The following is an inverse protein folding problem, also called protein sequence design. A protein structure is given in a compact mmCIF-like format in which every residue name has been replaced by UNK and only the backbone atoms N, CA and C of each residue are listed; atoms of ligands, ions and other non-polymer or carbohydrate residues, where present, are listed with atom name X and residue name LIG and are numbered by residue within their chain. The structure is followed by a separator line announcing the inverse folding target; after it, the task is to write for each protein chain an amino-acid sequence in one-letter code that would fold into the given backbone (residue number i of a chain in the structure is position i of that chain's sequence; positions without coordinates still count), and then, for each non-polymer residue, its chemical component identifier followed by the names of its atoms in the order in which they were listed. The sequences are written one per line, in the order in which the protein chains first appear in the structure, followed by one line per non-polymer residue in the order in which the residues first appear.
data_IF_329842280564
#
_entry.id   IF_329842280564
#
_cell.length_a   1.000
_cell.length_b   1.000
_cell.length_c   1.000
_cell.angle_alpha   90.00
_cell.angle_beta   90.00
_cell.angle_gamma   90.00
#
_symmetry.space_group_name_H-M   'P 1'
#
loop_
_entity.id
_entity.type
_entity.pdbx_description
1 polymer ?
#
# COMPACT_ATOMS: atom_id res chain seq x y z
N UNK A 1 24.81 -12.19 -0.12
CA UNK A 1 24.49 -12.22 1.05
C UNK A 1 23.21 -11.68 0.68
N UNK A 2 21.90 -11.52 1.67
CA UNK A 2 20.71 -10.74 1.38
C UNK A 2 20.15 -10.27 2.54
N UNK A 3 19.98 -8.99 2.40
CA UNK A 3 18.99 -8.43 3.66
C UNK A 3 17.40 -8.75 3.28
N UNK A 4 16.78 -8.97 4.94
CA UNK A 4 15.63 -9.67 4.21
C UNK A 4 14.60 -9.26 5.68
N UNK A 5 13.30 -8.77 5.45
CA UNK A 5 12.38 -8.39 6.63
C UNK A 5 12.59 -10.05 7.55
N UNK A 6 11.72 -9.83 8.79
CA UNK A 6 11.05 -11.10 9.63
C UNK A 6 10.91 -11.87 9.11
N UNK A 7 9.95 -11.74 8.23
CA UNK A 7 9.41 -12.95 7.04
C UNK A 7 10.14 -13.77 6.24
N UNK A 8 11.24 -12.98 5.84
CA UNK A 8 11.84 -13.83 4.89
C UNK A 8 11.61 -13.19 3.80
N UNK A 9 11.52 -11.87 3.83
CA UNK A 9 11.86 -11.21 1.99
C UNK A 9 12.45 -10.31 1.80
N UNK A 10 13.25 -10.82 1.04
CA UNK A 10 14.11 -9.54 0.28
C UNK A 10 14.36 -7.98 0.21
N UNK A 11 15.23 -7.77 0.98
CA UNK A 11 14.93 -5.67 0.80
C UNK A 11 16.49 -5.23 0.41
N UNK A 12 16.29 -4.19 -0.32
CA UNK A 12 17.32 -3.59 -0.90
C UNK A 12 17.19 -2.29 -0.33
N UNK A 13 16.08 -1.83 -0.53
CA UNK A 13 15.49 -0.62 0.22
C UNK A 13 14.31 -0.58 1.10
N UNK A 14 14.51 0.25 2.30
CA UNK A 14 12.83 0.74 2.53
C UNK A 14 12.91 2.11 3.40
N UNK A 15 11.29 2.85 3.29
CA UNK A 15 10.83 4.52 3.83
C UNK A 15 10.76 3.85 5.13
N UNK A 16 11.19 4.45 6.17
CA UNK A 16 10.98 4.33 7.52
C UNK A 16 11.09 6.05 8.11
N UNK A 17 9.54 6.10 8.91
CA UNK A 17 9.38 6.99 9.37
C UNK A 17 10.20 7.57 10.88
N UNK A 18 10.55 8.60 10.87
CA UNK A 18 11.63 9.17 11.23
C UNK A 18 10.51 10.07 12.86
N UNK A 19 9.33 9.95 13.01
CA UNK A 19 8.85 10.14 13.90
C UNK A 19 9.07 9.23 15.11
N UNK A 20 9.69 9.73 16.66
CA UNK A 20 9.79 8.66 17.87
C UNK A 20 8.28 7.86 17.80
N UNK A 21 8.53 6.58 18.76
CA UNK A 21 7.70 6.51 19.40
C UNK A 21 6.76 6.96 20.53
N UNK A 22 5.36 6.39 21.10
CA UNK A 22 5.13 7.42 21.92
C UNK A 22 5.80 7.44 23.63
N UNK A 23 6.83 6.63 23.68
CA UNK A 23 7.82 7.20 24.93
C UNK A 23 9.11 7.85 24.29
N UNK A 24 9.10 8.93 23.37
CA UNK A 24 9.97 9.44 23.03
C UNK A 24 11.29 8.73 22.00
N UNK A 25 11.35 7.86 22.48
CA UNK A 25 12.13 6.81 21.98
C UNK A 25 12.07 6.47 20.49
N UNK A 26 13.68 6.05 19.88
CA UNK A 26 13.77 5.95 18.37
C UNK A 26 12.91 4.46 18.20
N UNK A 27 12.20 4.87 16.88
CA UNK A 27 11.53 3.29 15.88
C UNK A 27 12.77 2.32 16.02
N UNK A 28 12.39 1.63 16.65
CA UNK A 28 12.98 0.16 16.28
C UNK A 28 12.39 -0.86 14.98
N UNK A 29 13.10 -1.41 14.30
CA UNK A 29 12.98 -2.00 12.82
C UNK A 29 13.63 -3.48 13.21
N UNK A 30 13.15 -4.64 13.27
CA UNK A 30 13.67 -5.52 13.31
C UNK A 30 13.89 -6.25 12.12
N UNK A 31 14.94 -6.98 11.46
CA UNK A 31 15.60 -6.89 10.19
C UNK A 31 16.45 -9.02 9.91
N UNK A 32 16.60 -9.14 8.98
CA UNK A 32 17.70 -10.69 9.24
C UNK A 32 18.67 -10.31 7.76
N UNK A 33 19.82 -10.72 7.85
CA UNK A 33 20.93 -10.85 6.93
C UNK A 33 21.21 -12.03 6.90
N UNK A 34 20.89 -12.35 5.79
CA UNK A 34 21.32 -14.14 5.01
C UNK A 34 22.83 -14.18 3.99
N UNK A 35 23.09 -15.18 4.66
CA UNK A 35 25.06 -15.21 4.06
C UNK A 35 25.10 -16.44 3.97
N UNK A 36 26.09 -16.65 3.30
CA UNK A 36 26.88 -18.21 2.82
C UNK A 36 27.75 -18.77 4.73
N UNK A 37 27.13 -19.79 4.84
CA UNK A 37 28.22 -20.34 6.15
C UNK A 37 29.57 -20.32 5.53
N UNK A 38 29.72 -20.25 4.52
CA UNK A 38 31.42 -20.23 4.08
C UNK A 38 32.01 -18.41 4.46
N UNK A 39 31.27 -17.74 4.63
CA UNK A 39 31.89 -16.67 5.03
C UNK A 39 31.95 -16.60 6.02
N UNK A 40 33.13 -16.07 6.62
CA UNK A 40 33.51 -16.07 8.42
C UNK A 40 33.24 -14.53 8.32
N UNK A 41 33.68 -13.92 9.89
CA UNK A 41 33.31 -12.75 10.05
C UNK A 41 32.37 -11.99 9.55
N UNK A 42 31.36 -11.82 9.32
CA UNK A 42 30.19 -10.80 8.95
C UNK A 42 30.48 -10.14 9.98
N UNK A 43 30.29 -8.76 9.48
CA UNK A 43 30.15 -7.77 10.52
C UNK A 43 28.78 -6.75 9.83
N UNK A 44 27.68 -6.49 10.49
CA UNK A 44 26.84 -5.52 10.41
C UNK A 44 27.52 -4.25 10.32
N UNK A 45 27.43 -2.82 10.13
CA UNK A 45 28.55 -1.54 9.99
C UNK A 45 26.47 -1.11 9.81
N UNK A 46 26.54 0.33 10.12
CA UNK A 46 25.53 1.66 9.71
C UNK A 46 26.19 2.99 9.44
N UNK A 47 25.28 3.20 8.89
CA UNK A 47 25.59 4.87 9.10
C UNK A 47 24.90 5.85 10.29
N UNK A 48 25.82 6.89 10.61
CA UNK A 48 25.25 7.42 11.86
C UNK A 48 24.10 7.53 12.32
N UNK A 49 22.95 8.02 10.96
CA UNK A 49 21.57 8.10 11.51
C UNK A 49 20.53 6.87 12.14
N UNK A 50 21.62 5.83 11.69
CA UNK A 50 20.74 4.64 12.47
C UNK A 50 21.79 3.87 13.59
N UNK A 51 21.17 2.95 14.93
CA UNK A 51 22.10 2.54 15.50
C UNK A 51 21.94 0.67 15.26
N UNK A 52 22.35 -0.21 15.51
CA UNK A 52 22.44 -1.42 15.25
C UNK A 52 22.47 -1.90 17.03
N UNK A 53 20.87 -2.06 17.72
CA UNK A 53 20.79 -2.12 18.90
C UNK A 53 20.96 -3.64 19.76
N UNK A 54 20.50 -4.58 18.78
CA UNK A 54 20.70 -6.00 18.87
C UNK A 54 21.57 -6.60 17.55
N UNK A 55 22.46 -8.31 17.63
CA UNK A 55 22.41 -8.67 16.49
C UNK A 55 22.52 -10.37 17.46
N UNK A 56 22.01 -10.88 16.69
CA UNK A 56 22.30 -12.76 17.28
C UNK A 56 22.21 -13.58 15.87
N UNK A 57 23.75 -13.85 15.87
CA UNK A 57 24.34 -14.80 14.82
C UNK A 57 23.61 -16.69 15.30
N UNK A 58 22.69 -16.97 14.15
CA UNK A 58 21.92 -18.11 14.12
C UNK A 58 22.76 -18.87 13.36
N UNK A 59 23.08 -20.56 13.87
CA UNK A 59 23.79 -21.19 13.74
C UNK A 59 23.06 -21.92 11.97
N UNK A 60 22.45 -21.13 11.26
CA UNK A 60 22.04 -21.45 10.26
C UNK A 60 22.56 -20.70 9.08
N UNK A 61 23.17 -19.09 9.21
CA UNK A 61 23.94 -18.87 8.26
C UNK A 61 22.63 -17.12 7.98
N UNK A 62 22.23 -16.66 9.39
CA UNK A 62 21.20 -15.78 9.20
C UNK A 62 21.43 -14.71 10.40
N UNK A 63 22.55 -13.81 9.88
CA UNK A 63 21.84 -12.53 11.43
C UNK A 63 20.59 -11.90 11.94
N UNK A 64 20.07 -12.59 12.93
CA UNK A 64 18.63 -11.77 13.44
C UNK A 64 19.86 -10.03 13.98
N UNK A 65 18.92 -8.93 13.09
CA UNK A 65 19.12 -7.81 13.85
C UNK A 65 17.99 -6.65 13.85
N UNK A 66 18.50 -5.61 15.04
CA UNK A 66 17.03 -4.40 15.30
C UNK A 66 17.65 -3.44 14.96
N UNK A 67 17.46 -2.17 14.49
CA UNK A 67 18.57 -1.06 14.33
C UNK A 67 17.56 -0.24 14.40
N UNK A 68 17.66 0.77 15.11
CA UNK A 68 16.84 1.97 15.63
C UNK A 68 17.31 3.14 15.20
N UNK A 69 16.15 3.94 15.15
CA UNK A 69 16.32 5.57 14.52
C UNK A 69 17.04 6.58 14.85
N UNK A 70 17.84 7.00 15.11
CA UNK A 70 18.60 8.03 16.19
C UNK A 70 18.32 9.32 15.35
N UNK A 71 17.60 9.50 14.55
CA UNK A 71 17.20 10.85 13.59
C UNK A 71 16.64 11.62 13.84
N UNK A 72 15.61 12.06 14.72
CA UNK A 72 14.74 12.97 15.00
C UNK A 72 14.66 13.97 14.45
N UNK A 73 13.44 14.71 13.64
CA UNK A 73 13.09 15.59 13.18
C UNK A 73 13.80 15.95 12.00
N UNK A 74 13.98 15.28 10.83
CA UNK A 74 14.73 15.06 9.32
C UNK A 74 13.46 14.99 8.80
N UNK A 75 13.69 16.23 8.07
CA UNK A 75 12.61 16.14 6.63
C UNK A 75 12.87 14.74 5.82
N UNK A 76 14.66 14.16 5.29
CA UNK A 76 14.66 13.35 4.55
C UNK A 76 16.13 13.11 4.92
N UNK A 77 16.46 12.20 5.30
CA UNK A 77 17.65 11.07 4.91
C UNK A 77 17.89 9.80 4.26
N UNK A 78 19.14 9.90 3.61
CA UNK A 78 19.74 8.50 3.15
C UNK A 78 20.12 7.66 4.14
N UNK A 79 20.26 6.66 4.86
CA UNK A 79 21.31 6.00 5.60
C UNK A 79 21.65 4.53 5.47
N UNK A 80 21.66 3.77 5.45
CA UNK A 80 22.67 2.42 5.12
C UNK A 80 23.12 1.50 6.23
N UNK A 81 22.68 0.43 5.88
CA UNK A 81 22.77 -0.74 6.98
C UNK A 81 24.11 -1.73 5.88
N UNK A 82 25.33 -1.50 6.36
CA UNK A 82 26.53 -2.16 5.04
C UNK A 82 26.81 -4.19 5.80
N UNK A 83 26.80 -4.92 5.19
CA UNK A 83 26.97 -6.38 5.77
C UNK A 83 28.25 -6.12 5.23
N UNK A 84 29.68 -6.45 5.56
CA UNK A 84 30.64 -6.42 5.48
C UNK A 84 31.46 -7.86 6.08
N UNK A 85 32.24 -8.73 5.04
CA UNK A 85 33.21 -9.80 5.30
C UNK A 85 33.91 -10.02 4.66
N UNK A 86 35.16 -10.57 5.28
CA UNK A 86 36.79 -10.76 4.59
C UNK A 86 36.18 -12.15 3.63
N UNK A 87 36.45 -11.47 2.49
CA UNK A 87 36.63 -12.51 1.07
C UNK A 87 38.07 -12.61 0.95
N UNK A 88 39.39 -12.91 1.76
CA UNK A 88 40.29 -13.37 1.14
C UNK A 88 41.48 -13.99 2.45
N UNK A 89 41.01 -15.16 2.45
CA UNK A 89 42.39 -15.97 3.05
C UNK A 89 43.30 -15.85 1.66
N UNK A 90 44.20 -15.23 2.18
CA UNK A 90 45.71 -14.74 1.66
C UNK A 90 44.94 -13.61 0.47
N UNK A 91 45.94 -12.37 1.09
CA UNK A 91 46.58 -11.82 -0.03
C UNK A 91 46.19 -9.73 -0.03
N UNK A 92 45.33 -9.99 -0.54
CA UNK A 92 44.76 -8.70 -1.33
C UNK A 92 43.15 -8.10 -1.17
N UNK A 93 43.08 -8.30 -0.01
CA UNK A 93 41.30 -7.89 0.47
C UNK A 93 40.60 -7.19 -0.03
N UNK A 94 39.68 -7.83 -1.08
CA UNK A 94 38.52 -6.82 -1.26
C UNK A 94 37.46 -7.72 -0.53
N UNK A 95 36.47 -6.31 -0.16
CA UNK A 95 35.33 -6.43 0.42
C UNK A 95 34.35 -6.58 -0.61
N UNK A 96 33.57 -7.58 -0.68
CA UNK A 96 32.17 -7.41 -0.96
C UNK A 96 30.96 -7.28 -0.54
N UNK A 97 30.57 -5.94 -0.63
CA UNK A 97 29.77 -5.35 0.59
C UNK A 97 27.88 -5.40 -0.02
N UNK A 98 27.41 -6.44 0.77
CA UNK A 98 25.68 -5.91 0.72
C UNK A 98 25.20 -5.11 1.27
N UNK A 99 24.38 -4.13 0.50
CA UNK A 99 23.70 -2.66 1.38
C UNK A 99 22.58 -2.28 0.94
N UNK A 100 22.02 -2.43 2.39
CA UNK A 100 20.63 -2.46 2.57
C UNK A 100 20.37 -0.68 2.93
N UNK A 101 19.80 -0.03 1.76
CA UNK A 101 19.45 1.78 1.80
C UNK A 101 18.18 1.95 2.52
N UNK A 102 18.05 2.93 3.58
CA UNK A 102 16.91 3.46 4.23
C UNK A 102 16.62 4.81 4.33
N UNK A 103 15.52 5.22 3.42
CA UNK A 103 14.69 6.72 3.11
C UNK A 103 14.73 6.59 4.81
N UNK A 104 15.00 7.69 5.64
CA UNK A 104 14.76 8.46 6.81
C UNK A 104 14.00 9.72 6.42
N UNK A 105 12.51 9.95 7.22
CA UNK A 105 12.02 10.96 6.87
C UNK A 105 10.76 11.05 7.33
N UNK A 106 10.25 11.60 7.49
CA UNK A 106 8.42 12.10 8.18
C UNK A 106 7.28 11.77 6.91
N UNK A 107 6.74 10.41 7.37
CA UNK A 107 5.65 9.69 6.79
C UNK A 107 3.95 11.14 7.05
N UNK A 108 3.99 11.33 6.13
CA UNK A 108 2.74 12.40 6.06
C UNK A 108 1.32 11.85 5.59
N UNK A 109 -0.06 11.81 6.07
CA UNK A 109 -0.84 11.59 6.08
C UNK A 109 -1.31 12.50 4.57
N UNK A 110 -2.01 12.29 3.34
CA UNK A 110 -2.53 13.08 2.50
C UNK A 110 -2.85 14.26 2.79
N UNK A 111 -2.99 15.31 2.06
CA UNK A 111 -3.13 17.03 2.31
C UNK A 111 -5.08 16.47 2.45
N UNK A 112 -5.31 17.44 3.49
CA UNK A 112 -7.09 17.59 4.05
C UNK A 112 -7.17 15.76 4.33
N UNK A 113 -6.88 14.94 4.79
CA UNK A 113 -7.33 13.71 5.59
C UNK A 113 -7.09 13.51 7.03
N UNK A 114 -8.29 13.11 7.33
CA UNK A 114 -8.49 13.05 8.49
C UNK A 114 -7.53 11.65 8.99
N UNK A 115 -8.35 10.52 7.78
CA UNK A 115 -7.67 9.28 7.74
C UNK A 115 -7.04 8.93 6.41
N UNK A 116 -5.44 7.94 6.38
CA UNK A 116 -4.96 7.53 5.80
C UNK A 116 -4.31 6.30 6.25
N UNK A 117 -4.65 5.42 6.40
CA UNK A 117 -4.67 3.87 6.66
C UNK A 117 -3.16 3.27 5.80
N UNK A 118 -3.17 4.24 4.31
CA UNK A 118 -1.76 3.66 3.99
C UNK A 118 -0.23 4.12 4.68
N UNK A 119 -0.35 5.54 4.70
CA UNK A 119 0.18 6.82 5.56
C UNK A 119 0.05 5.99 7.57
N UNK A 120 -0.85 5.54 8.08
CA UNK A 120 -0.77 5.30 9.51
C UNK A 120 -0.44 3.74 9.88
N UNK A 121 -0.78 3.10 9.07
CA UNK A 121 -0.68 1.46 9.12
C UNK A 121 0.52 0.93 8.87
N UNK A 122 1.08 1.48 7.23
CA UNK A 122 2.53 1.22 6.95
C UNK A 122 3.25 2.00 7.17
N UNK A 123 3.23 3.31 6.54
CA UNK A 123 3.87 4.20 6.62
C UNK A 123 5.03 4.39 7.77
N UNK A 124 4.14 4.77 8.69
CA UNK A 124 4.01 4.74 10.31
C UNK A 124 4.81 3.71 10.96
N UNK A 125 4.87 2.56 10.53
CA UNK A 125 4.93 1.37 11.31
C UNK A 125 6.69 0.96 11.82
N UNK A 126 6.23 0.40 13.12
CA UNK A 126 7.82 -0.62 13.31
C UNK A 126 7.80 -1.96 12.65
N UNK A 127 6.91 -2.31 11.50
CA UNK A 127 7.09 -3.33 11.05
C UNK A 127 7.64 -3.33 9.67
N UNK A 128 9.00 -4.21 9.75
CA UNK A 128 9.43 -3.98 7.93
C UNK A 128 8.69 -4.46 7.12
N UNK A 129 8.12 -5.52 7.27
CA UNK A 129 6.80 -5.88 5.84
C UNK A 129 6.33 -4.71 5.53
N UNK A 130 5.70 -3.94 6.63
CA UNK A 130 4.84 -2.67 6.51
C UNK A 130 5.59 -1.79 5.38
N UNK A 131 6.78 -1.29 6.24
CA UNK A 131 7.71 -0.46 5.48
C UNK A 131 7.87 -0.61 4.10
N UNK A 132 8.21 -1.85 4.05
CA UNK A 132 8.37 -2.66 2.80
C UNK A 132 7.39 -2.76 1.52
N UNK A 133 6.11 -3.01 2.14
CA UNK A 133 4.83 -2.35 1.46
C UNK A 133 4.89 -1.08 1.24
N UNK A 134 5.16 -0.13 1.97
CA UNK A 134 4.64 1.48 2.10
C UNK A 134 5.37 1.72 0.74
N UNK A 135 6.59 1.45 0.99
CA UNK A 135 7.89 1.70 -0.08
C UNK A 135 7.50 1.03 -1.86
N UNK A 136 6.93 -0.28 -1.70
CA UNK A 136 6.57 -0.80 -2.91
C UNK A 136 5.27 -0.20 -3.63
N UNK A 137 4.42 -0.18 -2.76
CA UNK A 137 3.36 0.93 -3.03
C UNK A 137 3.57 2.58 -4.11
N UNK A 138 4.64 3.02 -3.57
CA UNK A 138 4.97 4.40 -3.81
C UNK A 138 5.78 4.10 -4.39
N UNK A 139 7.01 3.67 -4.83
CA UNK A 139 8.29 3.80 -5.73
C UNK A 139 8.02 3.91 -7.09
N UNK A 140 8.24 5.10 -7.16
CA UNK A 140 8.29 5.62 -8.76
C UNK A 140 7.96 4.17 -9.75
N UNK A 141 9.51 3.90 -9.48
CA UNK A 141 9.45 2.08 -10.73
C UNK A 141 7.98 1.31 -11.15
N UNK A 142 7.55 1.33 -9.51
CA UNK A 142 6.14 0.31 -9.18
C UNK A 142 4.73 1.12 -9.99
N UNK A 143 5.15 2.80 -9.99
CA UNK A 143 3.81 3.70 -10.47
C UNK A 143 4.16 4.21 -11.95
N UNK A 144 4.81 3.26 -12.54
CA UNK A 144 5.42 3.68 -14.46
C UNK A 144 3.75 3.68 -14.65
N UNK A 145 3.77 4.58 -15.66
CA UNK A 145 2.99 4.55 -16.87
C UNK A 145 3.10 4.00 -17.92
N UNK A 146 2.35 2.79 -17.94
CA UNK A 146 2.92 1.56 -18.96
C UNK A 146 1.98 1.34 -19.46
N UNK A 147 2.01 0.74 -21.27
CA UNK A 147 1.05 0.09 -21.49
C UNK A 147 0.59 -1.18 -21.20
N UNK A 148 -0.56 -1.48 -21.52
CA UNK A 148 -0.88 -3.15 -20.91
C UNK A 148 -0.05 -4.23 -21.61
N UNK A 149 0.51 -4.15 -22.15
CA UNK A 149 1.81 -5.05 -22.78
C UNK A 149 2.77 -5.30 -21.36
N UNK A 150 3.73 -4.37 -21.09
CA UNK A 150 4.74 -3.73 -20.34
C UNK A 150 4.18 -3.83 -18.65
N UNK A 151 2.90 -4.08 -18.42
CA UNK A 151 2.22 -4.41 -16.59
C UNK A 151 3.21 -5.30 -15.66
N UNK A 152 4.00 -6.19 -16.44
CA UNK A 152 4.17 -7.66 -15.56
C UNK A 152 5.93 -6.72 -14.99
N UNK A 153 6.40 -5.57 -14.83
CA UNK A 153 6.86 -5.30 -15.15
C UNK A 153 6.77 -4.30 -13.62
N UNK A 154 5.79 -3.91 -13.82
CA UNK A 154 4.63 -3.76 -12.70
C UNK A 154 4.28 -4.77 -10.62
N UNK A 155 5.27 -5.74 -10.99
CA UNK A 155 4.62 -6.82 -10.51
C UNK A 155 5.04 -6.82 -8.46
N UNK A 156 6.44 -5.78 -8.92
CA UNK A 156 6.31 -5.39 -7.42
C UNK A 156 5.78 -4.51 -6.68
N UNK A 157 4.69 -4.23 -7.25
CA UNK A 157 3.74 -3.58 -6.88
C UNK A 157 2.69 -4.52 -5.76
N UNK A 158 2.42 -4.59 -4.49
CA UNK A 158 1.71 -5.32 -4.25
C UNK A 158 0.11 -5.12 -4.03
N UNK A 159 -0.26 -3.97 -4.80
CA UNK A 159 -1.31 -3.67 -5.28
C UNK A 159 -2.18 -4.49 -6.54
N UNK A 160 -1.08 -4.84 -7.56
CA UNK A 160 -1.57 -5.31 -8.98
C UNK A 160 -1.78 -6.22 -8.89
N UNK A 161 -2.96 -6.48 -9.67
CA UNK A 161 -3.90 -7.86 -9.94
C UNK A 161 -3.28 -8.42 -11.27
N UNK A 162 -3.02 -9.69 -10.59
CA UNK A 162 -2.10 -10.60 -12.01
C UNK A 162 -3.19 -11.14 -12.48
N UNK A 163 -2.62 -10.70 -13.83
CA UNK A 163 -3.63 -11.36 -15.51
C UNK A 163 -3.09 -12.44 -15.36
N UNK A 164 -1.80 -13.48 -15.03
CA UNK A 164 -1.11 -14.58 -15.32
C UNK A 164 -1.81 -15.71 -14.40
N UNK A 165 -1.49 -17.11 -14.33
CA UNK A 165 -1.70 -17.94 -13.68
C UNK A 165 -1.84 -18.17 -12.73
N UNK A 166 -1.25 -17.47 -11.86
CA UNK A 166 -1.29 -17.42 -10.23
C UNK A 166 -2.49 -17.03 -9.57
N UNK A 167 -3.70 -18.16 -8.75
CA UNK A 167 -5.23 -17.73 -8.96
C UNK A 167 -5.23 -17.13 -7.67
N UNK A 168 -4.18 -16.90 -7.02
CA UNK A 168 -4.97 -15.71 -5.64
C UNK A 168 -4.80 -13.87 -6.23
N UNK A 169 -4.01 -14.22 -6.79
CA UNK A 169 -4.53 -12.37 -7.15
C UNK A 169 -5.08 -11.91 -9.02
N UNK A 170 -6.08 -13.10 -9.53
CA UNK A 170 -6.40 -13.13 -10.71
C UNK A 170 -7.41 -12.08 -11.09
N UNK A 171 -7.93 -11.63 -9.99
CA UNK A 171 -8.82 -10.18 -10.02
C UNK A 171 -8.75 -9.11 -9.26
N UNK A 172 -9.71 -8.51 -9.03
CA UNK A 172 -9.00 -7.39 -8.76
C UNK A 172 -9.82 -7.05 -7.00
N UNK A 173 -11.02 -7.95 -7.21
CA UNK A 173 -11.42 -8.42 -5.32
C UNK A 173 -9.80 -9.57 -4.26
N UNK A 174 -9.52 -10.40 -5.37
CA UNK A 174 -8.68 -11.10 -5.04
C UNK A 174 -7.20 -10.52 -4.52
N UNK A 175 -6.97 -9.48 -5.55
CA UNK A 175 -5.65 -8.83 -5.67
C UNK A 175 -5.63 -7.87 -4.02
N UNK A 176 -6.74 -7.42 -3.70
CA UNK A 176 -7.01 -6.28 -2.68
C UNK A 176 -7.54 -7.22 -1.54
N UNK A 177 -7.72 -8.29 -1.46
CA UNK A 177 -8.06 -9.55 -0.28
C UNK A 177 -6.74 -9.84 -0.17
N UNK A 178 -5.67 -10.22 -0.93
CA UNK A 178 -4.45 -10.43 -0.70
C UNK A 178 -3.84 -9.55 -0.04
N UNK A 179 -4.00 -7.99 -0.10
CA UNK A 179 -3.19 -7.00 0.41
C UNK A 179 -3.79 -7.07 1.66
N UNK A 180 -5.18 -7.00 1.77
CA UNK A 180 -6.08 -6.68 3.08
C UNK A 180 -4.97 -7.58 4.13
N UNK A 181 -5.72 -8.78 3.87
CA UNK A 181 -5.04 -10.03 5.04
C UNK A 181 -3.89 -9.91 5.14
N UNK A 182 -2.79 -9.42 4.14
CA UNK A 182 -1.51 -9.64 4.45
C UNK A 182 -1.20 -8.73 5.09
N UNK A 183 -1.19 -6.90 5.03
CA UNK A 183 -0.74 -5.92 5.61
C UNK A 183 -2.05 -4.98 6.84
N UNK A 184 -3.08 -5.47 6.61
CA UNK A 184 -3.91 -5.16 7.16
C UNK A 184 -5.25 -5.97 7.99
N UNK A 185 -3.97 -7.27 8.67
CA UNK A 185 -4.86 -8.34 8.87
C UNK A 185 -5.65 -7.54 10.00
N UNK A 186 -7.54 -8.21 9.73
CA UNK A 186 -8.25 -7.75 10.83
C UNK A 186 -8.86 -6.50 10.60
N UNK A 187 -8.40 -5.82 9.70
CA UNK A 187 -8.69 -4.51 9.62
C UNK A 187 -8.81 -4.09 8.48
N UNK A 188 -9.83 -5.16 7.68
CA UNK A 188 -10.26 -5.48 6.21
C UNK A 188 -11.66 -5.52 6.40
N UNK A 189 -12.63 -5.13 5.62
CA UNK A 189 -13.91 -5.41 5.60
C UNK A 189 -14.86 -5.04 4.17
N UNK A 190 -15.86 -6.07 3.80
CA UNK A 190 -16.30 -6.02 2.64
C UNK A 190 -17.71 -5.31 2.41
N UNK A 191 -17.86 -4.41 1.68
CA UNK A 191 -19.56 -3.80 1.66
C UNK A 191 -20.24 -5.35 1.18
N UNK A 192 -21.53 -5.14 1.82
CA UNK A 192 -22.81 -6.22 1.12
C UNK A 192 -23.87 -5.44 1.22
N UNK A 193 -24.20 -3.94 1.28
CA UNK A 193 -25.62 -3.32 1.48
C UNK A 193 -25.78 -2.54 -0.08
N UNK A 194 -26.19 -3.05 -0.85
CA UNK A 194 -26.71 -2.43 -2.21
C UNK A 194 -27.51 -1.31 -1.78
N UNK A 195 -26.38 -0.37 -2.90
CA UNK A 195 -27.04 1.30 -2.83
C UNK A 195 -27.93 1.56 -3.68
N UNK A 196 -28.45 0.44 -4.85
CA UNK A 196 -29.44 0.74 -5.41
C UNK A 196 -30.62 0.44 -5.66
N UNK A 197 -31.88 0.84 -6.16
CA UNK A 197 -33.12 0.29 -6.29
C UNK A 197 -32.82 -0.77 -7.45
N UNK A 198 -33.86 -2.14 -6.90
CA UNK A 198 -33.84 -3.12 -8.25
C UNK A 198 -33.76 -2.71 -9.35
N UNK A 199 -32.29 -3.00 -10.27
CA UNK A 199 -31.97 -2.17 -11.69
C UNK A 199 -32.90 -2.95 -12.45
N UNK A 200 -33.73 -2.58 -13.23
CA UNK A 200 -33.72 -2.72 -14.78
C UNK A 200 -32.76 -1.60 -15.49
N UNK A 201 -32.03 -1.33 -15.50
CA UNK A 201 -31.18 -0.67 -16.69
C UNK A 201 -29.79 -2.05 -17.01
N UNK A 202 -29.55 -2.23 -18.22
CA UNK A 202 -28.43 -2.77 -18.59
C UNK A 202 -27.06 -1.39 -18.74
N UNK A 203 -27.63 -0.40 -18.26
CA UNK A 203 -26.74 0.79 -18.20
C UNK A 203 -26.35 1.38 -17.01
N UNK A 204 -25.29 1.69 -16.75
CA UNK A 204 -24.59 2.53 -15.39
C UNK A 204 -25.11 4.22 -14.90
N UNK A 205 -25.48 4.56 -16.33
CA UNK A 205 -25.91 5.87 -16.15
C UNK A 205 -27.76 5.78 -15.78
N UNK A 206 -28.31 4.66 -15.89
CA UNK A 206 -29.69 4.68 -15.63
C UNK A 206 -29.59 4.14 -14.01
N UNK A 207 -28.78 3.62 -13.22
CA UNK A 207 -29.35 3.38 -12.08
C UNK A 207 -29.12 4.10 -11.29
N UNK A 208 -30.58 3.83 -10.53
CA UNK A 208 -31.60 4.42 -9.86
C UNK A 208 -30.99 4.27 -8.11
N UNK A 209 -30.22 5.04 -7.45
CA UNK A 209 -29.71 5.26 -6.15
C UNK A 209 -30.81 5.43 -4.93
N UNK A 210 -30.63 4.53 -4.05
CA UNK A 210 -31.37 4.49 -2.61
C UNK A 210 -30.70 6.07 -2.05
N UNK A 211 -31.09 7.22 -2.37
CA UNK A 211 -30.17 8.17 -1.50
C UNK A 211 -29.90 8.40 -0.21
N UNK A 212 -30.91 7.78 0.76
CA UNK A 212 -30.72 7.55 2.07
C UNK A 212 -30.16 6.81 2.56
N UNK A 213 -30.13 5.38 1.69
CA UNK A 213 -29.13 4.25 1.60
C UNK A 213 -27.70 4.24 1.77
N UNK A 214 -27.54 5.81 0.91
CA UNK A 214 -25.85 6.18 -0.06
C UNK A 214 -25.35 6.93 0.96
N UNK A 215 -26.17 7.69 1.88
CA UNK A 215 -26.06 8.66 2.59
C UNK A 215 -25.47 7.71 4.16
N UNK A 216 -26.27 7.09 4.39
CA UNK A 216 -25.91 6.32 6.04
C UNK A 216 -25.34 5.60 5.24
N UNK A 217 -24.33 5.34 4.45
CA UNK A 217 -23.44 4.21 3.77
C UNK A 217 -21.90 5.62 3.86
N UNK A 218 -22.70 6.27 3.10
CA UNK A 218 -21.17 7.57 3.29
C UNK A 218 -20.58 7.45 4.98
N UNK A 219 -21.41 8.09 6.08
CA UNK A 219 -21.42 7.79 7.05
C UNK A 219 -20.48 7.05 7.95
N UNK A 220 -20.92 5.58 7.84
CA UNK A 220 -20.15 4.19 7.90
C UNK A 220 -18.98 4.50 7.30
N UNK A 221 -18.83 4.78 6.13
CA UNK A 221 -17.48 4.22 5.33
C UNK A 221 -16.38 5.43 5.91
N UNK A 222 -16.89 6.80 6.15
CA UNK A 222 -15.98 7.82 7.16
C UNK A 222 -15.77 7.07 8.60
N UNK A 223 -16.76 6.40 9.60
CA UNK A 223 -16.15 5.74 10.37
C UNK A 223 -15.84 4.60 10.55
N UNK A 224 -15.80 3.69 9.35
CA UNK A 224 -14.56 2.82 9.70
C UNK A 224 -13.54 3.04 9.00
N UNK A 225 -13.09 4.25 8.25
CA UNK A 225 -12.04 4.53 7.90
C UNK A 225 -11.10 4.66 8.79
N UNK A 226 -11.96 6.14 9.84
CA UNK A 226 -11.47 6.50 11.08
C UNK A 226 -11.21 5.49 11.96
N UNK A 227 -11.52 4.63 12.00
CA UNK A 227 -11.50 2.85 13.29
C UNK A 227 -10.61 2.30 12.71
N UNK A 228 -9.33 2.97 11.45
CA UNK A 228 -8.53 1.93 11.16
C UNK A 228 -9.04 0.96 10.22
N UNK A 229 -10.14 1.23 9.63
CA UNK A 229 -10.63 -0.31 8.78
C UNK A 229 -10.73 0.51 7.08
N UNK A 230 -9.43 -0.56 6.76
CA UNK A 230 -9.96 -0.43 5.26
C UNK A 230 -11.11 -1.17 4.30
N UNK A 231 -11.98 -0.51 3.60
CA UNK A 231 -13.18 -0.91 3.31
C UNK A 231 -12.92 -1.39 1.71
N UNK A 232 -13.10 -2.58 1.32
CA UNK A 232 -13.66 -3.20 0.30
C UNK A 232 -15.30 -2.64 -0.17
N UNK A 233 -15.23 -2.19 -1.20
CA UNK A 233 -16.46 -1.60 -2.06
C UNK A 233 -16.72 -2.42 -3.60
N UNK A 234 -18.17 -2.76 -3.72
CA UNK A 234 -18.27 -2.99 -5.37
C UNK A 234 -18.74 -1.92 -6.38
N UNK A 235 -17.61 -1.18 -7.02
CA UNK A 235 -17.79 -0.22 -8.00
C UNK A 235 -18.31 -0.67 -9.57
N UNK A 236 -18.93 0.27 -10.63
CA UNK A 236 -19.12 0.11 -12.04
C UNK A 236 -18.20 1.17 -12.66
N UNK A 237 -17.46 1.14 -14.01
CA UNK A 237 -16.91 2.07 -14.19
C UNK A 237 -17.03 2.13 -15.73
N UNK A 238 -18.05 1.46 -16.11
CA UNK A 238 -18.41 1.41 -18.25
C UNK A 238 -19.90 1.62 -17.79
N UNK A 239 -20.13 2.09 -19.23
CA UNK A 239 -22.09 2.01 -19.21
C UNK A 239 -22.22 0.50 -18.99
N UNK A 240 -21.95 -0.35 -19.77
CA UNK A 240 -23.29 -1.94 -19.94
C UNK A 240 -22.66 -2.39 -18.87
N UNK A 241 -23.73 -2.64 -17.85
CA UNK A 241 -23.69 -3.95 -16.47
C UNK A 241 -24.46 -5.24 -16.93
N UNK A 242 -23.99 -5.97 -16.63
CA UNK A 242 -24.39 -7.32 -16.01
C UNK A 242 -25.43 -7.89 -14.54
N UNK A 243 -26.92 -8.05 -15.38
CA UNK A 243 -27.56 -7.58 -14.30
C UNK A 243 -28.15 -9.04 -14.22
N UNK A 244 -28.39 -9.54 -13.22
CA UNK A 244 -28.98 -11.46 -12.56
C UNK A 244 -29.89 -10.89 -11.70
N UNK A 245 -31.28 -11.48 -12.06
CA UNK A 245 -32.53 -11.07 -10.32
C UNK A 245 -32.58 -9.82 -9.79
N UNK A 246 -32.37 -9.28 -10.41
CA UNK A 246 -31.60 -7.21 -10.22
C UNK A 246 -31.18 -7.29 -9.29
N UNK A 247 -29.77 -7.34 -9.34
CA UNK A 247 -28.57 -7.76 -8.77
C UNK A 247 -27.55 -7.63 -10.11
N UNK A 248 -26.63 -6.52 -9.71
CA UNK A 248 -25.27 -6.37 -11.04
C UNK A 248 -24.38 -7.21 -10.47
N UNK A 249 -23.98 -8.46 -11.53
CA UNK A 249 -22.80 -8.99 -11.20
C UNK A 249 -21.09 -8.40 -11.46
N UNK A 250 -20.46 -9.13 -11.08
CA UNK A 250 -19.11 -8.92 -11.57
C UNK A 250 -18.77 -9.31 -12.56
N UNK A 251 -18.24 -8.73 -13.98
CA UNK A 251 -18.18 -8.38 -15.06
C UNK A 251 -16.51 -7.63 -15.48
N UNK A 252 -16.29 -7.21 -16.74
CA UNK A 252 -15.82 -6.40 -17.17
C UNK A 252 -15.60 -4.51 -17.29
N UNK A 253 -16.78 -4.46 -16.66
CA UNK A 253 -17.49 -3.00 -16.32
C UNK A 253 -17.65 -2.76 -14.99
N UNK A 254 -17.26 -3.60 -14.01
CA UNK A 254 -17.57 -3.89 -12.76
C UNK A 254 -16.04 -3.73 -12.16
N UNK A 255 -15.83 -3.26 -11.18
CA UNK A 255 -14.54 -3.58 -10.18
C UNK A 255 -14.81 -3.25 -8.80
N UNK A 256 -13.91 -4.41 -7.99
CA UNK A 256 -13.75 -3.93 -6.75
C UNK A 256 -12.51 -2.85 -6.50
N UNK A 257 -12.68 -1.66 -5.57
CA UNK A 257 -11.47 -1.22 -4.92
C UNK A 257 -11.54 -1.38 -3.15
N UNK A 258 -10.53 -0.63 -2.93
CA UNK A 258 -10.32 -0.32 -1.50
C UNK A 258 -10.37 0.81 -0.81
N UNK A 259 -11.16 1.34 -0.77
CA UNK A 259 -10.56 2.31 0.40
C UNK A 259 -9.85 2.50 1.51
N UNK A 260 -9.28 3.85 1.55
CA UNK A 260 -8.43 3.69 2.54
C UNK A 260 -7.94 4.90 3.15
N UNK A 261 -8.48 6.15 2.64
CA UNK A 261 -8.66 7.63 3.61
C UNK A 261 -9.81 8.17 3.50
N UNK A 262 -10.18 9.37 4.08
CA UNK A 262 -11.50 9.91 4.10
C UNK A 262 -11.11 11.26 4.73
N UNK A 263 -11.50 11.96 3.84
CA UNK A 263 -11.14 14.00 3.99
C UNK A 263 -12.04 14.34 5.60
N UNK A 264 -11.18 15.37 5.70
CA UNK A 264 -11.66 15.93 7.38
C UNK A 264 -13.40 16.21 7.46
N UNK A 265 -13.40 16.56 5.61
CA UNK A 265 -15.25 17.12 5.61
C UNK A 265 -16.27 15.72 5.19
N UNK A 266 -15.35 14.47 5.57
CA UNK A 266 -16.31 13.41 5.35
C UNK A 266 -16.45 13.21 4.24
N UNK A 267 -16.25 13.78 3.12
CA UNK A 267 -16.93 14.10 1.40
C UNK A 267 -16.01 12.93 0.04
N UNK A 268 -14.73 13.13 0.06
CA UNK A 268 -13.83 12.81 -0.33
C UNK A 268 -13.07 11.32 0.30
N UNK A 269 -13.22 9.83 -0.38
CA UNK A 269 -12.40 9.23 -0.34
C UNK A 269 -10.92 8.74 -1.28
N UNK A 270 -10.00 7.95 -0.16
CA UNK A 270 -8.99 7.44 -1.38
C UNK A 270 -8.97 6.30 -1.66
N UNK A 271 -8.65 5.48 -2.74
CA UNK A 271 -9.00 4.06 -2.71
C UNK A 271 -7.46 3.59 -3.27
N UNK A 272 -7.67 2.33 -3.06
CA UNK A 272 -6.48 1.34 -4.14
C UNK A 272 -7.51 0.98 -5.20
N UNK A 273 -7.10 0.67 -6.62
CA UNK A 273 -6.92 0.56 -7.50
C UNK A 273 -6.17 -0.79 -7.85
N UNK A 274 -6.46 -1.97 -8.24
CA UNK A 274 -5.64 -3.13 -8.82
C UNK A 274 -5.07 -3.19 -9.86
N UNK A 275 -6.26 -2.45 -10.37
CA UNK A 275 -6.18 -2.15 -12.40
C UNK A 275 -4.62 -1.25 -12.73
N UNK A 276 -3.65 -1.73 -12.90
CA UNK A 276 -2.92 -0.47 -13.52
C UNK A 276 -3.40 0.87 -14.68
N UNK A 277 -3.45 2.05 -14.15
CA UNK A 277 -4.11 2.97 -14.80
C UNK A 277 -5.74 2.86 -14.83
N UNK A 278 -6.01 2.49 -14.10
CA UNK A 278 -7.38 2.37 -13.73
C UNK A 278 -7.77 3.41 -13.15
N UNK A 279 -7.22 4.38 -11.84
CA UNK A 279 -7.83 5.20 -11.13
C UNK A 279 -5.80 5.97 -11.09
N UNK A 280 -5.46 7.03 -11.11
CA UNK A 280 -4.48 8.06 -10.78
C UNK A 280 -4.48 8.80 -9.49
N UNK A 281 -3.85 9.35 -8.93
CA UNK A 281 -3.93 10.08 -7.65
C UNK A 281 -1.97 10.49 -7.64
N UNK A 282 -2.31 11.88 -7.21
CA UNK A 282 -0.24 12.66 -6.96
C UNK A 282 -1.04 12.31 -5.13
N UNK A 283 -0.95 10.70 -4.98
CA UNK A 283 -0.56 11.02 -3.35
C UNK A 283 1.00 11.72 -2.24
N UNK A 284 -0.10 12.83 -1.79
CA UNK A 284 1.36 13.09 -0.77
C UNK A 284 2.01 12.20 0.61
N UNK A 285 3.11 11.69 0.29
CA UNK A 285 3.94 10.94 1.13
C UNK A 285 4.37 11.60 2.05
N UNK A 286 4.80 12.41 2.17
CA UNK A 286 5.61 13.05 3.15
C UNK A 286 7.45 12.86 2.70
N UNK A 287 7.48 11.48 3.07
CA UNK A 287 8.64 10.68 2.62
C UNK A 287 9.69 10.59 1.60
N UNK A 288 8.48 10.32 0.17
CA UNK A 288 9.05 10.36 -1.11
C UNK A 288 8.18 11.45 -1.99
N UNK A 289 7.87 12.72 -1.21
CA UNK A 289 7.42 13.38 -1.46
C UNK A 289 5.92 13.42 -2.51
N UNK A 290 5.29 13.94 -3.39
CA UNK A 290 4.38 13.71 -4.48
C UNK A 290 4.97 12.37 -5.11
N UNK A 291 3.69 11.63 -5.34
CA UNK A 291 3.84 10.28 -6.16
C UNK A 291 2.61 10.05 -6.75
N UNK A 292 3.17 10.57 -8.35
CA UNK A 292 1.98 10.09 -8.97
C UNK A 292 1.35 8.23 -9.03
N UNK A 293 0.64 7.95 -8.44
CA UNK A 293 0.00 6.32 -8.16
C UNK A 293 -0.82 6.03 -9.39
N UNK A 294 -0.09 5.13 -9.91
CA UNK A 294 -1.36 4.12 -10.95
C UNK A 294 -1.97 3.43 -10.08
N UNK A 295 -1.91 2.93 -9.33
CA UNK A 295 -2.92 2.10 -8.39
C UNK A 295 -3.97 2.89 -7.46
N UNK A 296 -4.37 4.34 -7.58
CA UNK A 296 -5.01 5.01 -6.30
C UNK A 296 -5.74 5.88 -7.21
N UNK A 297 -7.05 6.26 -6.94
CA UNK A 297 -7.71 7.19 -6.93
C UNK A 297 -8.22 7.85 -5.85
N UNK A 298 -9.42 8.77 -6.34
CA UNK A 298 -10.24 9.39 -4.94
C UNK A 298 -11.69 9.19 -5.56
N UNK A 299 -12.74 9.33 -4.74
CA UNK A 299 -14.08 9.22 -4.93
C UNK A 299 -14.62 10.04 -4.46
N UNK A 300 -15.90 10.89 -4.40
CA UNK A 300 -16.53 11.39 -3.85
C UNK A 300 -18.06 11.81 -3.69
N UNK A 301 -18.76 11.81 -2.30
CA UNK A 301 -19.94 11.49 -1.79
C UNK A 301 -20.47 13.14 -2.10
N UNK A 302 -21.76 12.77 -3.34
CA UNK A 302 -22.40 13.94 -3.83
C UNK A 302 -23.57 13.89 -3.19
N UNK A 303 -24.26 14.64 -2.01
CA UNK A 303 -25.20 14.53 -1.51
C UNK A 303 -26.43 15.15 -2.36
N UNK A 304 -26.33 15.89 -3.21
CA UNK A 304 -27.10 16.54 -3.74
C UNK A 304 -27.58 15.01 -4.86
N UNK A 305 -26.93 14.53 -5.40
CA UNK A 305 -26.78 13.49 -6.54
C UNK A 305 -27.21 12.15 -5.24
N UNK A 306 -27.17 11.83 -4.12
CA UNK A 306 -27.04 10.57 -3.63
C UNK A 306 -26.42 9.66 -3.84
N UNK A 307 -25.08 10.21 -4.34
CA UNK A 307 -24.47 9.35 -5.22
C UNK A 307 -22.75 8.95 -4.57
N UNK A 308 -22.24 7.72 -4.31
CA UNK A 308 -20.43 8.19 -4.48
C UNK A 308 -19.97 8.19 -5.53
N UNK A 309 -19.25 8.60 -6.25
CA UNK A 309 -18.75 8.21 -7.41
C UNK A 309 -17.53 9.42 -7.81
N UNK A 310 -16.31 8.90 -8.57
CA UNK A 310 -15.55 9.83 -8.87
C UNK A 310 -15.67 11.12 -10.01
N UNK A 311 -14.94 11.71 -9.31
CA UNK A 311 -14.93 13.17 -9.96
C UNK A 311 -14.94 13.30 -11.85
N UNK A 312 -15.89 14.02 -11.83
CA UNK A 312 -16.20 14.54 -13.59
C UNK A 312 -14.92 14.78 -14.11
N UNK A 313 -13.50 15.26 -13.65
CA UNK A 313 -11.99 15.17 -14.30
C UNK A 313 -11.36 14.64 -14.01
N UNK A 314 -11.83 13.36 -12.72
CA UNK A 314 -11.19 11.98 -12.24
C UNK A 314 -9.88 11.50 -13.34
N UNK A 315 -8.78 11.41 -13.06
CA UNK A 315 -7.69 11.01 -13.98
C UNK A 315 -7.70 9.40 -13.95
N UNK A 316 -7.28 8.79 -15.16
CA UNK A 316 -7.25 7.19 -15.45
C UNK A 316 -7.88 6.79 -16.46
N UNK A 317 -8.22 5.63 -16.35
CA UNK A 317 -9.21 4.98 -17.80
C UNK A 317 -10.31 4.98 -16.91
N UNK A 318 -10.79 4.63 -15.80
CA UNK A 318 -12.02 4.56 -15.44
C UNK A 318 -12.58 5.73 -14.23
N UNK A 319 -13.62 5.84 -14.51
CA UNK A 319 -14.78 6.65 -13.15
C UNK A 319 -15.52 5.81 -12.92
N UNK A 320 -15.44 5.64 -11.33
CA UNK A 320 -16.03 4.60 -11.25
C UNK A 320 -17.68 5.29 -10.03
N UNK A 321 -18.50 4.47 -9.82
CA UNK A 321 -19.26 5.05 -8.96
C UNK A 321 -20.29 3.51 -8.24
N UNK A 322 -19.56 3.80 -6.58
CA UNK A 322 -20.35 2.70 -5.76
C UNK A 322 -21.65 2.53 -5.41
N UNK A 323 -21.66 1.20 -5.72
CA UNK A 323 -22.80 -0.16 -5.92
C UNK A 323 -23.19 -0.59 -4.64
N UNK A 324 -22.36 -0.80 -4.03
CA UNK A 324 -22.33 -1.60 -2.62
C UNK A 324 -21.00 -1.14 -1.57
N UNK A 325 -21.86 -1.30 -0.50
CA UNK A 325 -20.68 -0.61 0.90
C UNK A 325 -21.27 -1.03 2.07
N UNK A 326 -21.06 -0.63 3.55
CA UNK A 326 -21.00 -1.02 4.64
C UNK A 326 -22.48 -0.83 5.25
#
# INVERSE_FOLDING_TARGET
MEFQTPRGRALTELCVDSTPNASGAGKKIALKCKYDRADKNITLTSSPSVKIVTHKDNRHGVIDFVVEILAKNVDERIAYIIASYDSLSFGVAYRADETLRLTIGKVKKHANFESDLLAQILGMSSDADHLLAYYRVLAAKNNKDLPRSDWDELNDNPLKQNTGPDPKKWNCGGALQTFGARYAEHHYISGATIYYKRPSPLKLSEVQFKADTVRAGAQKLRTQLKNGNFVQVFVGHNEQLTVVDGVIKPSSNTHFITLFGCSQDGKQFIFFDPWPQGSILDYQSGIMGTVKSMFMGSINFFEDEGKIRSPDNAPGLHKYVILTGP
#
